data_IF_473331813505
#
_entry.id   IF_473331813505
#
_cell.length_a   1.000
_cell.length_b   1.000
_cell.length_c   1.000
_cell.angle_alpha   90.00
_cell.angle_beta   90.00
_cell.angle_gamma   90.00
#
_symmetry.space_group_name_H-M   'P 1'
#
loop_
_entity.id
_entity.type
_entity.pdbx_description
1 polymer ?
#
# COMPACT_ATOMS: atom_id res chain seq x y z
N UNK A 1 -0.48 3.13 19.10
CA UNK A 1 -0.96 1.91 18.77
C UNK A 1 0.12 1.75 17.88
N UNK A 2 0.14 0.04 17.53
CA UNK A 2 0.96 -0.34 16.21
C UNK A 2 0.75 0.22 14.59
N UNK A 3 1.53 0.49 14.38
CA UNK A 3 1.74 1.15 12.56
C UNK A 3 0.72 0.43 12.01
N UNK A 4 0.14 -0.26 12.24
CA UNK A 4 -0.86 -1.11 10.91
C UNK A 4 -1.81 -1.83 12.29
N UNK A 5 -2.90 -1.62 12.08
CA UNK A 5 -3.94 -2.77 12.86
C UNK A 5 -4.58 -3.56 11.78
N UNK A 6 -4.19 -4.73 12.25
CA UNK A 6 -5.40 -6.11 11.61
C UNK A 6 -6.87 -5.34 13.03
N UNK A 7 -7.44 -5.17 11.92
CA UNK A 7 -8.68 -4.74 12.45
C UNK A 7 -9.60 -5.77 12.37
N UNK A 8 -9.83 -6.38 11.37
CA UNK A 8 -10.76 -7.71 11.53
C UNK A 8 -10.13 -8.93 10.55
N UNK A 9 -10.18 -9.92 10.86
CA UNK A 9 -10.17 -11.32 10.66
C UNK A 9 -11.17 -12.39 9.93
N UNK A 10 -11.13 -12.92 9.11
CA UNK A 10 -11.45 -14.55 9.00
C UNK A 10 -10.74 -15.09 8.43
N UNK A 11 -11.76 -16.27 7.75
CA UNK A 11 -11.07 -17.49 6.99
C UNK A 11 -10.62 -17.25 5.80
N UNK A 12 -11.06 -16.40 5.16
CA UNK A 12 -10.79 -15.50 3.83
C UNK A 12 -9.90 -14.56 3.57
N UNK A 13 -10.19 -13.77 4.23
CA UNK A 13 -9.19 -12.56 4.22
C UNK A 13 -9.07 -12.12 5.96
N UNK A 14 -7.77 -10.82 5.45
CA UNK A 14 -7.64 -9.89 6.93
C UNK A 14 -8.23 -8.30 6.21
N UNK A 15 -8.17 -7.95 7.11
CA UNK A 15 -8.57 -6.19 6.91
C UNK A 15 -7.72 -5.47 8.11
N UNK A 16 -6.64 -4.26 7.51
CA UNK A 16 -5.57 -3.87 7.75
C UNK A 16 -6.22 -2.74 8.20
N UNK A 17 -5.79 -1.65 9.26
CA UNK A 17 -6.28 -0.37 9.23
C UNK A 17 -4.61 0.44 9.29
N UNK A 18 -4.64 1.35 8.12
CA UNK A 18 -3.58 2.59 8.05
C UNK A 18 -3.84 3.45 8.76
N UNK A 19 -3.19 4.24 10.00
CA UNK A 19 -3.85 5.42 10.46
C UNK A 19 -2.68 6.69 10.43
N UNK A 20 -3.02 7.46 10.95
CA UNK A 20 -1.75 8.66 10.86
C UNK A 20 -0.76 8.10 12.30
N UNK A 21 0.21 7.79 12.54
CA UNK A 21 0.99 7.49 13.32
C UNK A 21 2.56 8.07 13.00
N UNK A 22 3.17 7.98 14.40
CA UNK A 22 4.75 7.90 14.44
C UNK A 22 5.74 7.10 14.05
N UNK A 23 6.83 7.38 13.40
CA UNK A 23 7.46 5.74 12.75
C UNK A 23 8.30 6.07 13.86
N UNK A 24 9.22 4.68 13.87
CA UNK A 24 9.99 4.07 15.18
C UNK A 24 11.37 5.57 15.27
N UNK A 25 11.48 5.47 16.16
CA UNK A 25 12.35 6.52 16.90
C UNK A 25 13.84 6.26 16.82
N UNK A 26 14.27 5.20 16.27
CA UNK A 26 15.60 5.00 16.33
C UNK A 26 16.40 5.96 14.94
N UNK A 27 17.45 6.53 14.82
CA UNK A 27 18.10 7.70 14.06
C UNK A 27 18.29 6.96 12.59
N UNK A 28 18.47 5.48 12.59
CA UNK A 28 18.57 4.86 11.42
C UNK A 28 17.61 4.08 11.23
N UNK A 29 16.35 3.95 11.54
CA UNK A 29 15.11 3.79 10.92
C UNK A 29 14.53 4.27 9.59
N UNK A 30 13.96 3.54 8.74
CA UNK A 30 13.71 3.58 7.35
C UNK A 30 12.26 3.69 7.44
N UNK A 31 11.37 5.30 7.16
CA UNK A 31 10.06 5.21 7.46
C UNK A 31 9.30 4.32 6.52
N UNK A 32 9.86 4.39 4.90
CA UNK A 32 9.22 3.77 3.84
C UNK A 32 9.26 2.24 4.18
N UNK A 33 8.05 1.37 3.24
CA UNK A 33 8.03 -0.13 3.45
C UNK A 33 9.40 -0.29 2.65
N UNK A 34 9.52 -1.70 2.70
CA UNK A 34 10.31 -2.55 1.86
C UNK A 34 9.90 -2.87 0.61
N UNK A 35 9.98 -3.27 -0.10
CA UNK A 35 9.84 -4.43 -1.33
C UNK A 35 9.89 -5.49 -1.52
N UNK A 36 8.95 -6.11 -1.44
CA UNK A 36 7.60 -7.78 -0.98
C UNK A 36 7.18 -8.17 -2.23
N UNK A 37 6.52 -9.65 -1.78
CA UNK A 37 5.73 -10.39 -2.44
C UNK A 37 4.95 -10.98 -1.21
N UNK A 38 3.90 -10.64 -1.63
CA UNK A 38 2.69 -11.94 -1.14
C UNK A 38 2.51 -13.05 -1.74
N UNK A 39 3.18 -14.07 -1.41
CA UNK A 39 2.98 -15.68 -2.40
C UNK A 39 1.49 -15.78 -2.67
N UNK A 40 0.63 -16.08 -1.04
CA UNK A 40 -0.40 -16.29 -1.25
C UNK A 40 -1.92 -15.28 -1.15
N UNK A 41 -1.72 -14.42 -1.40
CA UNK A 41 -2.37 -13.26 -0.68
C UNK A 41 -2.38 -12.45 -2.04
N UNK A 42 -3.77 -11.60 -2.91
CA UNK A 42 -3.63 -10.39 -3.15
C UNK A 42 -4.11 -9.47 -1.96
N UNK A 43 -3.40 -8.30 -2.21
CA UNK A 43 -3.54 -7.38 -1.54
C UNK A 43 -4.54 -5.81 -2.19
N UNK A 44 -5.40 -4.94 -1.55
CA UNK A 44 -5.97 -4.47 -2.15
C UNK A 44 -6.33 -3.44 -1.24
N UNK A 45 -5.89 -2.23 -1.78
CA UNK A 45 -5.31 -0.90 -0.53
C UNK A 45 -6.99 0.02 -1.38
N UNK A 46 -7.22 0.85 -0.28
CA UNK A 46 -8.84 1.91 -0.76
C UNK A 46 -7.61 2.70 0.40
N UNK A 47 -7.35 4.04 -0.61
CA UNK A 47 -6.86 5.48 0.26
C UNK A 47 -7.64 6.20 0.54
N UNK A 48 -8.40 6.56 1.61
CA UNK A 48 -8.86 7.06 2.30
C UNK A 48 -8.89 8.66 2.72
N UNK A 49 -7.91 9.06 2.90
CA UNK A 49 -7.11 10.33 3.25
C UNK A 49 -5.51 10.78 3.29
N UNK A 50 -5.34 11.70 3.07
CA UNK A 50 -3.87 11.97 3.70
C UNK A 50 -2.62 11.99 2.48
N UNK A 51 -1.35 12.21 2.62
CA UNK A 51 -0.38 12.21 2.28
C UNK A 51 0.01 10.60 1.98
N UNK A 52 0.18 10.03 1.20
CA UNK A 52 0.21 8.27 0.84
C UNK A 52 1.99 8.47 0.10
N UNK A 53 2.95 8.89 1.15
CA UNK A 53 4.41 8.78 1.36
C UNK A 53 4.95 7.97 0.16
N UNK A 54 4.82 6.36 0.04
CA UNK A 54 5.19 5.26 -0.53
C UNK A 54 4.67 5.28 -1.70
N UNK A 55 3.91 6.42 -2.31
CA UNK A 55 2.99 6.37 -3.76
C UNK A 55 3.16 7.44 -4.44
N UNK A 56 3.41 7.17 -5.45
CA UNK A 56 3.45 7.91 -6.47
C UNK A 56 1.90 8.35 -7.49
N UNK A 57 1.10 9.54 -7.29
CA UNK A 57 0.28 9.79 -8.69
C UNK A 57 -1.05 9.04 -7.83
N UNK A 58 -1.10 8.47 -6.44
CA UNK A 58 -2.02 7.95 -6.07
C UNK A 58 -2.78 8.95 -4.92
N UNK A 59 -4.22 9.14 -4.92
CA UNK A 59 -5.00 10.64 -4.13
C UNK A 59 -6.00 9.52 -3.16
N UNK A 60 -6.47 10.22 -2.39
CA UNK A 60 -8.00 10.17 -1.62
C UNK A 60 -9.00 9.25 -2.54
N UNK A 61 -9.83 8.01 -2.66
CA UNK A 61 -10.60 7.96 -3.42
C UNK A 61 -9.54 6.65 -4.01
N UNK A 62 -8.55 6.28 -4.18
CA UNK A 62 -7.81 5.47 -5.51
C UNK A 62 -7.93 4.28 -4.74
N UNK A 63 -7.97 3.38 -5.61
CA UNK A 63 -7.81 1.98 -4.98
C UNK A 63 -6.76 0.91 -5.94
N UNK A 64 -5.66 0.33 -4.86
CA UNK A 64 -4.74 -0.35 -5.84
C UNK A 64 -4.89 -1.93 -5.78
N UNK A 65 -4.03 -3.10 -6.42
CA UNK A 65 -4.31 -4.01 -6.45
C UNK A 65 -3.39 -4.79 -7.07
N UNK A 66 -2.65 -4.93 -5.82
CA UNK A 66 -1.16 -5.90 -5.70
C UNK A 66 -1.29 -7.26 -5.49
N UNK A 67 -1.44 -8.22 -6.73
CA UNK A 67 -1.70 -9.56 -7.29
C UNK A 67 -0.40 -10.32 -6.57
N UNK A 68 -0.67 -11.15 -5.97
CA UNK A 68 -0.27 -12.53 -5.49
C UNK A 68 0.93 -12.84 -6.23
N UNK A 69 2.48 -13.22 -5.36
CA UNK A 69 3.65 -13.39 -6.11
C UNK A 69 4.63 -12.18 -6.66
N UNK A 70 3.55 -11.31 -7.07
CA UNK A 70 4.37 -9.73 -7.81
C UNK A 70 4.82 -9.40 -6.94
N UNK A 71 6.14 -8.61 -7.12
CA UNK A 71 6.83 -7.84 -6.24
C UNK A 71 6.47 -6.24 -6.38
N UNK A 72 6.21 -6.00 -4.97
CA UNK A 72 5.32 -4.27 -4.89
C UNK A 72 6.49 -3.29 -3.79
N UNK A 73 6.11 -2.42 -3.50
CA UNK A 73 6.88 -1.57 -2.38
C UNK A 73 6.59 -0.28 -2.72
N UNK A 74 7.70 0.41 -1.95
CA UNK A 74 7.56 2.03 -2.17
C UNK A 74 7.73 2.11 -3.76
N UNK A 75 7.18 3.65 -4.34
CA UNK A 75 7.77 3.97 -5.70
C UNK A 75 9.25 4.01 -5.43
N UNK A 76 9.71 4.45 -6.72
CA UNK A 76 11.20 5.06 -6.53
C UNK A 76 11.49 6.24 -6.32
N UNK A 77 12.31 6.88 -5.33
CA UNK A 77 12.39 7.78 -4.91
C UNK A 77 11.91 8.34 -3.54
N UNK A 78 10.51 7.72 -3.54
CA UNK A 78 9.60 7.55 -2.24
C UNK A 78 10.62 7.26 -0.68
N UNK A 79 11.32 6.11 -1.02
CA UNK A 79 12.11 5.25 -0.08
C UNK A 79 13.74 6.98 0.55
N UNK A 80 13.99 7.27 -0.18
CA UNK A 80 15.34 8.55 -0.08
C UNK A 80 14.15 9.50 0.55
N UNK A 81 12.93 9.75 0.41
CA UNK A 81 12.12 10.77 0.59
C UNK A 81 11.42 10.56 1.96
N UNK A 82 11.47 9.31 2.59
CA UNK A 82 11.38 9.50 3.55
C UNK A 82 12.05 9.26 4.76
N UNK A 83 13.83 9.36 4.27
CA UNK A 83 14.29 9.73 5.39
C UNK A 83 14.32 10.63 6.01
N UNK A 84 14.02 10.47 7.72
CA UNK A 84 14.21 11.66 8.80
C UNK A 84 12.61 12.18 8.47
N UNK A 85 11.60 11.90 8.35
CA UNK A 85 10.24 12.20 8.52
C UNK A 85 9.76 11.46 9.85
N UNK A 86 9.11 12.13 10.92
CA UNK A 86 8.88 11.77 12.53
C UNK A 86 7.25 11.22 12.01
N UNK A 87 6.60 11.15 11.78
CA UNK A 87 5.34 9.85 11.11
C UNK A 87 4.67 10.15 9.70
N UNK A 88 3.66 9.94 9.93
CA UNK A 88 2.74 9.54 8.77
C UNK A 88 0.91 10.11 8.90
N UNK A 89 0.52 11.06 7.64
CA UNK A 89 -0.50 11.79 7.82
C UNK A 89 -1.64 10.50 7.26
N UNK A 90 -1.54 9.57 6.65
CA UNK A 90 -2.15 8.64 5.68
C UNK A 90 -3.35 7.70 6.28
N UNK A 91 -4.16 7.65 5.82
CA UNK A 91 -5.72 6.73 6.44
C UNK A 91 -5.96 6.30 5.23
N UNK A 92 -5.41 4.77 5.11
CA UNK A 92 -5.83 3.67 4.46
C UNK A 92 -6.42 2.35 4.77
N UNK A 93 -7.36 1.47 4.13
CA UNK A 93 -7.57 0.54 4.35
C UNK A 93 -7.31 -0.52 3.73
N UNK A 94 -6.58 -1.55 3.95
CA UNK A 94 -5.71 -2.95 3.42
C UNK A 94 -6.49 -4.02 3.66
N UNK A 95 -6.81 -4.93 2.53
CA UNK A 95 -7.33 -6.13 2.75
C UNK A 95 -6.32 -7.29 1.73
N UNK A 96 -6.27 -8.14 2.46
CA UNK A 96 -4.87 -9.00 2.14
C UNK A 96 -5.95 -10.58 1.89
N UNK A 97 -6.13 -11.11 0.93
CA UNK A 97 -7.13 -12.40 0.79
C UNK A 97 -6.37 -13.49 0.53
N UNK A 98 -6.79 -14.95 1.36
CA UNK A 98 -5.98 -16.22 1.06
C UNK A 98 -6.63 -16.46 0.34
N UNK A 99 -7.43 -16.13 -0.96
CA UNK A 99 -7.93 -16.67 -2.34
C UNK A 99 -8.22 -16.00 -3.33
N UNK A 100 -7.47 -15.80 -4.73
CA UNK A 100 -7.44 -15.30 -5.67
C UNK A 100 -8.48 -14.38 -5.79
N UNK A 101 -8.57 -13.34 -6.20
CA UNK A 101 -9.59 -12.22 -6.29
C UNK A 101 -9.80 -12.50 -7.76
N UNK A 102 -11.05 -12.09 -8.42
CA UNK A 102 -11.24 -11.72 -9.19
C UNK A 102 -12.14 -10.61 -9.89
N UNK A 103 -11.05 -9.88 -10.90
CA UNK A 103 -11.61 -8.36 -11.32
C UNK A 103 -12.99 -8.40 -12.34
N UNK A 104 -13.60 -7.51 -12.05
CA UNK A 104 -15.08 -7.58 -12.06
C UNK A 104 -14.74 -6.74 -13.84
N UNK A 105 -16.03 -6.54 -14.56
CA UNK A 105 -16.21 -5.52 -15.66
C UNK A 105 -16.04 -4.39 -14.92
N UNK A 106 -16.98 -4.05 -13.86
CA UNK A 106 -17.11 -2.94 -13.30
C UNK A 106 -15.80 -2.17 -12.79
N UNK A 107 -15.05 -3.33 -12.46
CA UNK A 107 -13.44 -2.15 -11.86
C UNK A 107 -12.36 -2.36 -13.07
N UNK A 108 -12.29 -2.84 -14.20
CA UNK A 108 -11.69 -3.08 -15.25
C UNK A 108 -12.18 -1.49 -16.33
N UNK A 109 -13.54 -1.25 -16.00
CA UNK A 109 -14.05 -0.15 -16.89
C UNK A 109 -13.24 1.17 -15.52
N UNK A 110 -12.84 1.21 -14.70
CA UNK A 110 -12.35 2.35 -13.72
C UNK A 110 -10.97 2.54 -13.82
N UNK A 111 -10.12 0.97 -14.08
CA UNK A 111 -8.87 0.51 -14.32
C UNK A 111 -7.94 1.46 -15.46
N UNK A 112 -6.85 2.79 -14.56
CA UNK A 112 -6.44 3.12 -15.76
C UNK A 112 -5.34 2.70 -16.01
N UNK A 113 -5.09 1.29 -16.09
CA UNK A 113 -3.71 0.62 -17.16
C UNK A 113 -2.51 0.62 -17.01
N UNK A 114 -2.25 1.82 -16.06
CA UNK A 114 -1.11 1.93 -15.82
C UNK A 114 -0.28 2.41 -14.52
N UNK A 115 -1.27 2.27 -13.31
CA UNK A 115 -0.12 1.82 -12.39
C UNK A 115 1.31 1.45 -12.18
N UNK A 116 1.02 -0.15 -13.10
CA UNK A 116 2.77 -1.09 -12.79
C UNK A 116 3.85 -0.06 -13.65
N UNK A 117 3.71 0.48 -14.07
CA UNK A 117 4.19 1.49 -14.95
C UNK A 117 5.34 2.55 -14.19
N UNK A 118 4.41 2.83 -13.10
CA UNK A 118 5.15 3.88 -12.03
C UNK A 118 5.99 3.13 -11.26
N UNK A 119 6.40 2.08 -11.25
CA UNK A 119 7.78 1.76 -10.94
C UNK A 119 9.22 1.23 -12.25
N UNK A 120 8.37 1.98 -13.10
CA UNK A 120 9.66 1.40 -14.06
C UNK A 120 9.76 3.05 -14.84
N UNK A 121 9.40 4.41 -14.72
CA UNK A 121 9.55 5.45 -14.63
C UNK A 121 10.52 5.60 -13.79
N UNK A 122 11.91 5.68 -14.34
CA UNK A 122 12.89 6.25 -13.87
C UNK A 122 13.69 6.39 -15.31
N UNK A 123 13.55 7.17 -15.77
CA UNK A 123 14.95 7.93 -16.15
C UNK A 123 14.87 9.47 -16.40
#
# INVERSE_FOLDING_TARGET
>A
PPPVHQTFETGAFVVCSFCPRLYDYHPKSIPAPYNHSNIDSDEVLYYVDGDFMSRTGIGPGYISLHPAGIPHGPHPGTYEASIGKKGTEELAVMIDTFKPLQVTENALKIDDGKYYKSWLEQN
#
